data_IF_081065954859
#
_entry.id   IF_081065954859
#
_cell.length_a   1.000
_cell.length_b   1.000
_cell.length_c   1.000
_cell.angle_alpha   90.00
_cell.angle_beta   90.00
_cell.angle_gamma   90.00
#
_symmetry.space_group_name_H-M   'P 1'
#
loop_
_entity.id
_entity.type
_entity.pdbx_description
1 polymer ?
#
# COMPACT_ATOMS: atom_id res chain seq x y z
N UNK A 1 -16.51 -40.03 1.66
CA UNK A 1 -15.93 -39.18 1.23
C UNK A 1 -16.07 -37.65 1.89
N UNK A 2 -17.40 -37.77 2.08
CA UNK A 2 -17.65 -36.47 3.41
C UNK A 2 -16.93 -35.91 4.25
N UNK A 3 -16.32 -36.96 4.97
CA UNK A 3 -15.48 -36.15 5.93
C UNK A 3 -14.04 -35.70 5.70
N UNK A 4 -13.73 -36.57 4.67
CA UNK A 4 -12.26 -35.74 4.11
C UNK A 4 -12.50 -34.66 3.73
N UNK A 5 -13.81 -34.16 2.84
CA UNK A 5 -14.40 -32.69 2.04
C UNK A 5 -14.19 -31.67 3.98
N UNK A 6 -15.04 -32.10 4.90
CA UNK A 6 -14.94 -31.49 5.72
C UNK A 6 -13.93 -31.11 6.70
N UNK A 7 -13.03 -31.59 6.67
CA UNK A 7 -11.46 -31.27 7.42
C UNK A 7 -11.03 -30.63 6.51
N UNK A 8 -10.96 -30.61 5.36
CA UNK A 8 -10.03 -30.09 3.95
C UNK A 8 -10.64 -28.21 4.27
N UNK A 9 -12.15 -27.85 4.51
CA UNK A 9 -12.18 -27.02 4.88
C UNK A 9 -12.00 -26.22 6.29
N UNK A 10 -11.95 -27.23 7.17
CA UNK A 10 -11.70 -26.74 8.40
C UNK A 10 -10.14 -26.24 8.46
N UNK A 11 -9.43 -26.69 7.84
CA UNK A 11 -7.65 -26.72 7.68
C UNK A 11 -7.64 -24.99 6.93
N UNK A 12 -8.49 -25.22 6.08
CA UNK A 12 -8.09 -23.79 5.10
C UNK A 12 -8.53 -22.74 6.09
N UNK A 13 -9.66 -23.16 7.25
CA UNK A 13 -10.25 -21.70 8.30
C UNK A 13 -8.85 -21.33 9.51
N UNK A 14 -8.05 -22.28 9.26
CA UNK A 14 -6.83 -21.89 10.44
C UNK A 14 -6.25 -20.86 9.99
N UNK A 15 -5.54 -21.22 9.05
CA UNK A 15 -4.86 -19.63 8.12
C UNK A 15 -5.17 -18.08 8.29
N UNK A 16 -5.00 -17.49 9.21
CA UNK A 16 -5.40 -16.08 9.20
C UNK A 16 -4.61 -15.04 8.55
N UNK A 17 -5.63 -15.12 7.17
CA UNK A 17 -4.80 -13.55 6.56
C UNK A 17 -4.80 -12.45 7.01
N UNK A 18 -3.78 -11.84 7.72
CA UNK A 18 -3.45 -10.52 8.40
C UNK A 18 -3.75 -9.17 7.59
N UNK A 19 -4.19 -9.29 6.20
CA UNK A 19 -4.79 -8.11 5.34
C UNK A 19 -5.93 -7.73 5.76
N UNK A 20 -6.58 -8.31 7.08
CA UNK A 20 -7.69 -7.53 7.68
C UNK A 20 -8.03 -6.45 9.06
N UNK A 21 -5.98 -6.82 9.21
CA UNK A 21 -5.78 -5.67 10.76
C UNK A 21 -5.98 -4.20 9.93
N UNK A 22 -6.78 -3.93 11.06
CA UNK A 22 -6.00 -1.65 10.95
C UNK A 22 -4.78 -1.30 10.64
N UNK A 23 -4.45 -0.70 9.56
CA UNK A 23 -3.01 -0.26 9.22
C UNK A 23 -2.19 0.95 10.70
N UNK A 24 -1.25 0.68 10.83
CA UNK A 24 -1.06 1.66 12.07
C UNK A 24 -0.60 3.29 11.23
N UNK A 25 -1.38 3.83 12.36
CA UNK A 25 -0.88 5.44 11.92
C UNK A 25 0.95 5.51 11.94
N UNK A 26 0.60 6.52 10.99
CA UNK A 26 2.55 6.99 10.87
C UNK A 26 2.80 8.03 10.28
N UNK A 27 3.48 8.98 10.75
CA UNK A 27 3.47 10.49 9.90
C UNK A 27 4.81 10.25 8.61
N UNK A 28 4.90 10.70 7.65
CA UNK A 28 5.64 10.92 6.48
C UNK A 28 5.98 12.54 6.19
N UNK A 29 7.37 12.78 6.15
CA UNK A 29 7.90 14.31 5.55
C UNK A 29 7.63 13.89 4.22
N UNK A 30 6.74 14.86 3.23
CA UNK A 30 6.62 14.29 1.59
C UNK A 30 8.04 15.03 1.21
N UNK A 31 8.41 15.14 0.18
CA UNK A 31 9.47 15.88 -1.10
C UNK A 31 9.13 17.23 -0.77
N UNK A 32 7.81 18.00 -0.59
CA UNK A 32 7.63 19.44 -0.15
C UNK A 32 8.63 20.03 0.84
N UNK A 33 8.36 19.17 1.89
CA UNK A 33 8.90 19.12 3.19
C UNK A 33 7.61 19.05 3.71
N UNK A 34 6.20 18.98 3.70
CA UNK A 34 5.50 19.13 4.57
C UNK A 34 5.31 17.72 5.26
N UNK A 35 5.39 17.24 6.61
CA UNK A 35 4.67 16.84 7.30
C UNK A 35 3.31 16.26 7.57
N UNK A 36 2.66 14.61 6.76
CA UNK A 36 1.45 14.11 7.37
C UNK A 36 1.05 13.09 8.11
N UNK A 37 -0.07 12.81 8.61
CA UNK A 37 -0.09 11.80 9.18
C UNK A 37 -1.09 10.68 8.37
N UNK A 38 -0.79 9.15 8.32
CA UNK A 38 -1.72 8.69 7.41
C UNK A 38 -3.40 8.63 7.56
N UNK A 39 -3.58 8.77 8.78
CA UNK A 39 -4.97 9.04 9.16
C UNK A 39 -5.73 10.32 8.80
N UNK A 40 -5.19 11.16 10.03
CA UNK A 40 -5.52 12.22 9.99
C UNK A 40 -5.52 13.08 8.54
N UNK A 41 -5.06 12.55 7.56
CA UNK A 41 -4.38 13.32 6.36
C UNK A 41 -5.07 12.91 5.08
N UNK A 42 -5.28 11.34 5.11
CA UNK A 42 -6.09 10.76 4.55
C UNK A 42 -7.11 10.29 4.85
N UNK A 43 -6.72 9.04 5.25
CA UNK A 43 -8.06 7.73 5.81
C UNK A 43 -9.29 8.13 6.09
N UNK A 44 -8.92 9.44 7.37
CA UNK A 44 -10.10 9.68 7.94
C UNK A 44 -11.12 10.66 6.85
N UNK A 45 -10.43 11.38 6.37
CA UNK A 45 -11.09 11.99 4.97
C UNK A 45 -11.76 11.03 3.89
N UNK A 46 -11.65 9.46 4.01
CA UNK A 46 -12.12 8.98 2.94
C UNK A 46 -11.03 8.60 1.72
N UNK A 47 -9.88 9.21 2.11
CA UNK A 47 -8.88 8.85 1.11
C UNK A 47 -8.46 7.12 1.03
N UNK A 48 -8.58 6.29 0.07
CA UNK A 48 -7.09 5.07 0.03
C UNK A 48 -5.63 5.77 -0.45
N UNK A 49 -5.21 4.90 0.19
CA UNK A 49 -3.71 5.15 0.18
C UNK A 49 -3.02 4.20 -0.44
N UNK A 50 -2.56 4.39 -1.35
CA UNK A 50 -1.62 3.21 -2.57
C UNK A 50 0.08 3.41 -1.50
N UNK A 51 1.02 2.37 -1.11
CA UNK A 51 2.10 2.47 -0.71
C UNK A 51 3.05 1.47 -1.44
N UNK A 52 3.69 2.49 -2.14
CA UNK A 52 4.79 1.53 -2.85
C UNK A 52 6.18 1.66 -2.30
N UNK A 53 6.80 0.45 -1.73
CA UNK A 53 8.31 0.34 -0.97
C UNK A 53 8.81 0.55 -2.59
N UNK A 54 9.92 0.87 -2.76
CA UNK A 54 11.01 1.50 -3.82
C UNK A 54 12.29 1.03 -3.41
N UNK A 55 13.43 0.55 -3.85
CA UNK A 55 14.79 0.87 -3.96
C UNK A 55 15.32 0.69 -5.36
N UNK A 56 16.21 1.76 -5.72
CA UNK A 56 16.93 1.95 -6.89
C UNK A 56 17.32 0.48 -7.19
N UNK A 57 18.03 -0.16 -7.03
CA UNK A 57 18.46 -1.76 -6.86
C UNK A 57 17.55 -2.64 -7.05
N UNK A 58 16.67 -2.53 -7.33
CA UNK A 58 15.24 -3.48 -7.50
C UNK A 58 14.71 -3.42 -9.07
N UNK A 59 15.78 -4.71 -9.55
CA UNK A 59 14.98 -4.45 -11.05
C UNK A 59 13.57 -5.04 -11.32
N UNK A 60 12.20 -5.70 -10.26
CA UNK A 60 11.02 -5.57 -10.47
C UNK A 60 10.42 -4.17 -10.26
N UNK A 61 10.62 -3.70 -9.55
CA UNK A 61 10.48 -1.98 -9.12
C UNK A 61 10.79 -1.05 -10.11
N UNK A 62 12.10 -0.73 -10.77
CA UNK A 62 12.10 -0.62 -12.22
C UNK A 62 11.18 -0.62 -12.95
N UNK A 63 11.16 -2.06 -13.66
CA UNK A 63 10.06 -2.08 -14.09
C UNK A 63 8.53 -1.69 -14.19
N UNK A 64 8.38 -1.92 -13.32
CA UNK A 64 6.96 -1.25 -12.72
C UNK A 64 6.92 0.20 -12.34
N UNK A 65 8.00 0.89 -12.51
CA UNK A 65 7.37 2.24 -12.12
C UNK A 65 7.10 2.89 -13.15
N UNK A 66 7.05 2.88 -14.06
CA UNK A 66 6.14 3.96 -15.32
C UNK A 66 4.39 3.32 -14.91
N UNK A 67 4.11 1.79 -14.78
CA UNK A 67 2.48 1.17 -14.51
C UNK A 67 2.55 2.57 -13.40
N UNK A 68 3.03 2.43 -12.03
CA UNK A 68 2.50 3.30 -11.00
C UNK A 68 2.82 5.03 -11.29
N UNK A 69 3.63 5.20 -12.33
CA UNK A 69 2.89 6.75 -12.79
C UNK A 69 1.98 6.96 -13.51
N UNK A 70 1.49 5.79 -13.80
CA UNK A 70 0.24 5.86 -15.14
C UNK A 70 -1.08 6.23 -14.61
N UNK A 71 -1.26 5.11 -13.45
CA UNK A 71 -1.84 4.89 -12.47
C UNK A 71 -1.81 6.13 -11.51
N UNK A 72 -0.89 6.71 -10.93
CA UNK A 72 -1.40 8.48 -10.11
C UNK A 72 -1.56 9.05 -11.33
N UNK A 73 -1.68 9.65 -11.78
CA UNK A 73 -2.23 10.17 -13.17
C UNK A 73 -3.41 10.12 -13.56
N UNK A 74 -3.87 8.92 -13.78
CA UNK A 74 -5.46 8.71 -14.11
C UNK A 74 -5.99 8.78 -12.98
N UNK A 75 -6.09 8.71 -11.66
CA UNK A 75 -6.50 8.49 -10.25
C UNK A 75 -6.51 10.21 -9.96
N UNK A 76 -6.14 11.43 -10.75
CA UNK A 76 -6.20 12.59 -10.40
C UNK A 76 -4.94 13.08 -9.47
N UNK A 77 -3.84 12.63 -9.85
CA UNK A 77 -2.73 12.81 -9.34
C UNK A 77 -2.71 14.04 -7.74
N UNK A 78 -2.61 13.43 -6.76
CA UNK A 78 -3.37 13.43 -5.35
C UNK A 78 -4.36 14.60 -5.15
N UNK A 79 -5.17 15.20 -6.00
CA UNK A 79 -6.39 15.70 -5.61
C UNK A 79 -7.58 14.88 -5.61
N UNK A 80 -7.27 13.45 -6.33
CA UNK A 80 -8.65 12.35 -6.52
C UNK A 80 -8.78 11.36 -5.15
N UNK A 81 -9.28 10.80 -5.36
CA UNK A 81 -9.55 10.06 -3.94
C UNK A 81 -8.56 9.12 -3.78
N UNK A 82 -7.89 8.89 -4.25
CA UNK A 82 -6.45 7.66 -4.11
C UNK A 82 -4.96 8.40 -4.25
N UNK A 83 -4.40 8.42 -3.41
CA UNK A 83 -3.05 8.97 -2.78
C UNK A 83 -2.21 8.06 -2.83
N UNK A 84 -0.93 8.13 -3.42
CA UNK A 84 0.26 7.23 -4.36
C UNK A 84 1.36 7.74 -3.17
N UNK A 85 2.24 6.68 -2.18
CA UNK A 85 3.10 6.97 -1.18
C UNK A 85 4.11 6.36 -1.93
N UNK A 86 5.26 7.03 -2.37
CA UNK A 86 6.39 6.19 -2.82
C UNK A 86 7.31 6.40 -1.71
N UNK A 87 7.70 5.26 -0.92
CA UNK A 87 8.62 5.22 0.44
C UNK A 87 9.99 4.90 -0.48
N UNK A 88 11.32 5.78 -0.24
CA UNK A 88 12.50 5.36 -1.12
C UNK A 88 13.54 5.22 0.17
N UNK A 89 14.17 4.34 0.39
CA UNK A 89 15.14 4.70 1.94
C UNK A 89 16.40 5.60 1.23
N UNK A 90 16.23 6.55 1.93
CA UNK A 90 17.27 7.70 2.13
C UNK A 90 18.66 7.69 1.84
N UNK A 91 19.36 6.45 1.83
CA UNK A 91 20.80 5.75 1.52
C UNK A 91 20.90 5.87 0.29
N UNK A 92 20.24 5.86 -0.85
CA UNK A 92 19.98 5.81 -1.92
C UNK A 92 20.20 6.64 -2.94
N UNK A 93 20.08 8.01 -2.38
CA UNK A 93 20.12 9.39 -2.90
C UNK A 93 21.61 10.16 -3.17
#
# INVERSE_FOLDING_TARGET
>A
MKILTTVLIICFGLFRLDAQNIAPDFTVTLTDGQTKSLYKDYLDKGKTVVLKLFFVDCPPCRAHAPLYQDLYEEWGQGIGPVEFFIYQPAHLI
#
